data_IF_590224459963
#
_entry.id   IF_590224459963
#
_cell.length_a   1.000
_cell.length_b   1.000
_cell.length_c   1.000
_cell.angle_alpha   90.00
_cell.angle_beta   90.00
_cell.angle_gamma   90.00
#
_symmetry.space_group_name_H-M   'P 1'
#
loop_
_entity.id
_entity.type
_entity.pdbx_description
1 polymer ?
#
# COMPACT_ATOMS: atom_id res chain seq x y z
N UNK A 1 19.75 -16.13 16.99
CA UNK A 1 18.69 -15.99 15.90
C UNK A 1 17.91 -17.32 15.31
N UNK A 2 18.11 -18.38 15.66
CA UNK A 2 17.11 -19.75 15.59
C UNK A 2 17.24 -20.15 17.06
N UNK A 3 17.86 -20.31 18.15
CA UNK A 3 17.83 -21.25 19.10
C UNK A 3 16.93 -21.50 19.98
N UNK A 4 16.04 -20.34 19.75
CA UNK A 4 14.87 -20.18 20.99
C UNK A 4 13.29 -20.08 20.04
N UNK A 5 13.72 -19.71 18.48
CA UNK A 5 12.53 -19.79 18.01
C UNK A 5 11.53 -20.99 18.29
N UNK A 6 11.87 -22.21 18.01
CA UNK A 6 10.99 -23.18 18.51
C UNK A 6 10.00 -23.84 19.70
N UNK A 7 11.32 -22.84 20.65
CA UNK A 7 10.19 -23.00 21.77
C UNK A 7 8.95 -21.24 22.12
N UNK A 8 9.31 -20.73 21.48
CA UNK A 8 8.49 -19.61 21.50
C UNK A 8 7.76 -20.10 20.64
N UNK A 9 8.11 -20.47 19.17
CA UNK A 9 6.68 -21.10 18.28
C UNK A 9 5.68 -21.81 19.14
N UNK A 10 6.29 -22.56 19.97
CA UNK A 10 5.28 -23.75 21.01
C UNK A 10 4.05 -22.76 21.70
N UNK A 11 5.20 -22.03 22.50
CA UNK A 11 4.11 -21.30 23.29
C UNK A 11 3.18 -20.33 22.86
N UNK A 12 4.02 -19.48 21.83
CA UNK A 12 2.95 -18.34 20.66
C UNK A 12 1.46 -19.40 19.91
N UNK A 13 2.40 -20.55 19.69
CA UNK A 13 1.00 -21.81 19.30
C UNK A 13 -0.15 -22.20 19.75
N UNK A 14 0.30 -22.00 21.09
CA UNK A 14 -0.53 -22.64 22.57
C UNK A 14 -1.50 -21.38 22.53
N UNK A 15 -1.26 -20.39 22.88
CA UNK A 15 -1.97 -19.00 23.40
C UNK A 15 -2.70 -19.14 22.16
N UNK A 16 -2.45 -18.86 20.46
CA UNK A 16 -3.19 -18.86 19.79
C UNK A 16 -4.49 -19.90 20.02
N UNK A 17 -4.12 -21.11 19.82
CA UNK A 17 -5.39 -22.14 20.36
C UNK A 17 -6.22 -22.12 20.83
N UNK A 18 -5.25 -21.92 22.41
CA UNK A 18 -6.67 -20.95 23.51
C UNK A 18 -7.19 -19.91 23.69
N UNK A 19 -6.90 -18.40 22.63
CA UNK A 19 -7.29 -17.92 22.09
C UNK A 19 -8.56 -17.84 21.01
N UNK A 20 -8.57 -19.24 20.33
CA UNK A 20 -9.39 -19.23 18.67
C UNK A 20 -8.89 -18.71 17.77
N UNK A 21 -7.12 -18.20 17.69
CA UNK A 21 -6.79 -17.40 16.46
C UNK A 21 -5.94 -17.92 15.62
N UNK A 22 -6.19 -19.73 16.11
CA UNK A 22 -5.03 -20.08 15.09
C UNK A 22 -5.24 -19.50 13.50
N UNK A 23 -6.39 -20.08 13.17
CA UNK A 23 -6.82 -19.59 11.35
C UNK A 23 -6.58 -17.83 11.25
N UNK A 24 -6.65 -16.64 12.44
CA UNK A 24 -6.32 -15.59 11.70
C UNK A 24 -4.65 -15.69 11.51
N UNK A 25 -3.66 -16.46 12.12
CA UNK A 25 -2.32 -16.39 11.69
C UNK A 25 -2.54 -17.04 10.29
N UNK A 26 -2.79 -18.56 10.06
CA UNK A 26 -2.84 -19.35 8.83
C UNK A 26 -3.13 -18.10 7.49
N UNK A 27 -4.13 -16.80 7.84
CA UNK A 27 -4.93 -16.15 6.71
C UNK A 27 -3.85 -15.08 6.42
N UNK A 28 -3.11 -15.04 7.84
CA UNK A 28 -1.82 -13.44 7.65
C UNK A 28 -0.95 -14.48 7.02
N UNK A 29 -0.34 -15.38 7.18
CA UNK A 29 0.35 -16.39 6.23
C UNK A 29 0.93 -16.94 4.84
N UNK A 30 -0.54 -16.81 4.18
CA UNK A 30 -1.43 -16.88 2.73
C UNK A 30 -0.41 -16.13 2.00
N UNK A 31 -0.24 -14.84 2.16
CA UNK A 31 0.53 -13.62 1.90
C UNK A 31 1.79 -13.92 1.90
N UNK A 32 2.72 -14.65 2.77
CA UNK A 32 3.99 -14.97 2.70
C UNK A 32 4.09 -16.09 1.85
N UNK A 33 3.50 -17.25 1.75
CA UNK A 33 3.58 -17.89 1.33
C UNK A 33 3.63 -17.99 -0.31
N UNK A 34 2.92 -16.91 -0.55
CA UNK A 34 2.72 -16.91 -2.17
C UNK A 34 3.96 -16.55 -2.74
N UNK A 35 4.71 -16.92 -3.55
CA UNK A 35 6.40 -16.56 -4.45
C UNK A 35 5.62 -15.06 -5.30
N UNK A 36 4.60 -15.07 -5.36
CA UNK A 36 4.22 -13.50 -6.45
C UNK A 36 4.26 -12.49 -5.57
N UNK A 37 4.75 -12.41 -4.18
CA UNK A 37 4.50 -11.60 -3.11
C UNK A 37 6.15 -11.19 -3.07
N UNK A 38 7.20 -11.97 -3.55
CA UNK A 38 8.36 -11.68 -3.72
C UNK A 38 8.67 -11.34 -5.15
N UNK A 39 8.33 -11.89 -5.95
CA UNK A 39 8.15 -11.62 -7.57
C UNK A 39 8.42 -10.30 -8.06
N UNK A 40 9.52 -9.46 -8.20
CA UNK A 40 10.11 -8.08 -8.83
C UNK A 40 9.58 -8.12 -10.10
N UNK A 41 8.58 -7.72 -10.57
CA UNK A 41 8.81 -6.89 -11.86
C UNK A 41 9.03 -6.03 -12.29
N UNK A 42 10.49 -6.33 -13.33
CA UNK A 42 11.14 -4.77 -13.59
C UNK A 42 9.99 -3.62 -13.92
N UNK A 43 8.98 -4.33 -14.80
CA UNK A 43 8.24 -3.51 -15.33
C UNK A 43 7.28 -2.17 -14.33
N UNK A 44 7.36 -3.04 -12.99
CA UNK A 44 6.63 -1.87 -11.55
C UNK A 44 7.50 -1.42 -10.91
N UNK A 45 8.84 -1.34 -10.89
CA UNK A 45 9.83 -0.89 -10.33
C UNK A 45 10.07 0.45 -10.05
N UNK A 46 9.50 1.29 -11.12
CA UNK A 46 9.54 2.50 -11.15
C UNK A 46 8.36 3.11 -10.05
N UNK A 47 7.56 2.31 -9.03
CA UNK A 47 6.43 2.60 -8.20
C UNK A 47 7.21 2.89 -7.02
N UNK A 48 8.41 2.39 -7.01
CA UNK A 48 8.89 2.44 -5.87
C UNK A 48 10.38 4.14 -5.66
N UNK A 49 10.25 4.24 -7.00
CA UNK A 49 10.94 5.75 -6.89
C UNK A 49 10.33 7.19 -6.61
N UNK A 50 10.60 7.75 -5.98
CA UNK A 50 9.82 9.00 -5.30
C UNK A 50 10.05 9.99 -6.34
N UNK A 51 9.19 10.79 -7.18
CA UNK A 51 9.40 11.76 -8.37
C UNK A 51 8.62 12.94 -7.49
N UNK A 52 8.86 14.27 -7.95
CA UNK A 52 8.41 15.58 -7.05
C UNK A 52 7.20 15.84 -8.19
N UNK A 53 7.40 15.67 -9.31
CA UNK A 53 6.28 15.58 -10.18
C UNK A 53 5.59 14.69 -11.24
N UNK A 54 4.84 13.98 -10.55
CA UNK A 54 4.31 12.38 -11.26
C UNK A 54 3.47 12.64 -12.55
N UNK A 55 4.06 13.31 -13.50
CA UNK A 55 3.24 13.66 -14.71
C UNK A 55 3.29 12.51 -15.71
N UNK A 56 2.12 12.03 -16.29
CA UNK A 56 2.59 10.84 -16.53
C UNK A 56 3.58 10.64 -18.10
N UNK A 57 4.01 11.74 -19.05
CA UNK A 57 4.98 11.30 -19.71
C UNK A 57 6.26 11.15 -18.89
N UNK A 58 6.26 11.99 -17.70
CA UNK A 58 7.64 11.63 -16.75
C UNK A 58 7.84 10.07 -16.08
N UNK A 59 6.70 9.94 -15.51
CA UNK A 59 6.33 8.26 -15.33
C UNK A 59 6.33 7.31 -16.48
N UNK A 60 6.40 7.44 -17.71
CA UNK A 60 6.36 6.88 -18.97
C UNK A 60 7.49 6.10 -18.69
N UNK A 61 8.80 7.48 -18.82
CA UNK A 61 10.27 7.30 -19.03
C UNK A 61 10.92 6.81 -17.75
N UNK A 62 10.39 7.26 -16.38
CA UNK A 62 10.89 6.43 -15.09
C UNK A 62 10.73 4.86 -15.31
N UNK A 63 9.56 4.44 -15.71
CA UNK A 63 9.16 2.92 -16.17
C UNK A 63 10.27 2.48 -16.68
N UNK A 64 10.91 2.91 -17.74
CA UNK A 64 11.66 2.24 -18.99
C UNK A 64 13.31 2.23 -18.32
N UNK A 65 13.29 2.99 -17.62
CA UNK A 65 15.18 3.27 -16.84
C UNK A 65 15.10 2.03 -15.35
N UNK A 66 13.63 2.54 -14.70
CA UNK A 66 13.88 1.73 -13.61
C UNK A 66 13.54 0.15 -13.93
N UNK A 67 12.80 -0.50 -15.06
CA UNK A 67 12.87 -1.89 -15.93
C UNK A 67 14.49 -1.97 -15.97
N UNK A 68 15.30 -1.25 -16.52
CA UNK A 68 16.19 -1.21 -16.87
C UNK A 68 17.42 -1.17 -15.70
N UNK A 69 17.08 -0.73 -14.95
CA UNK A 69 17.86 -1.03 -13.60
C UNK A 69 17.37 -1.90 -12.89
N UNK A 70 16.52 -2.49 -12.77
CA UNK A 70 15.88 -3.26 -11.94
C UNK A 70 16.31 -4.65 -12.73
N UNK A 71 16.44 -5.25 -14.10
CA UNK A 71 16.96 -6.34 -14.99
C UNK A 71 18.80 -5.92 -14.64
N UNK A 72 19.48 -5.31 -14.51
CA UNK A 72 20.38 -5.04 -14.50
C UNK A 72 21.16 -5.26 -13.20
N UNK A 73 20.35 -4.97 -12.24
CA UNK A 73 20.67 -5.46 -10.70
C UNK A 73 20.26 -6.99 -10.09
N UNK A 74 19.40 -7.52 -10.80
CA UNK A 74 19.18 -9.12 -11.10
C UNK A 74 19.90 -9.98 -11.91
N UNK A 75 20.85 -9.51 -13.42
CA UNK A 75 21.71 -10.13 -13.88
C UNK A 75 23.35 -10.51 -13.40
N UNK A 76 23.05 -8.58 -12.27
CA UNK A 76 24.87 -8.92 -11.63
C UNK A 76 24.98 -9.27 -10.38
N UNK A 77 23.59 -9.47 -9.59
CA UNK A 77 23.10 -9.73 -8.42
C UNK A 77 23.86 -8.24 -7.41
N UNK A 78 23.06 -7.53 -7.84
CA UNK A 78 23.89 -6.43 -7.24
C UNK A 78 22.81 -5.07 -6.60
N UNK A 79 22.80 -4.94 -5.27
CA UNK A 79 21.70 -3.86 -4.80
C UNK A 79 21.65 -2.84 -6.07
N UNK A 80 19.95 -2.68 -6.42
CA UNK A 80 19.56 -1.54 -7.33
C UNK A 80 20.35 -0.40 -7.25
N UNK A 81 20.88 0.24 -5.71
CA UNK A 81 21.28 1.58 -5.64
C UNK A 81 22.50 1.62 -6.19
N UNK A 82 23.61 0.46 -6.41
CA UNK A 82 24.60 0.58 -6.72
C UNK A 82 24.93 0.21 -8.13
N UNK A 83 23.70 -0.11 -8.82
CA UNK A 83 23.43 0.44 -10.51
C UNK A 83 23.53 2.07 -10.44
N UNK A 84 22.39 2.40 -9.75
CA UNK A 84 22.19 3.83 -10.03
C UNK A 84 21.00 4.24 -9.19
N UNK A 85 21.30 5.31 -8.86
CA UNK A 85 20.15 5.79 -7.31
C UNK A 85 19.04 6.42 -7.75
N UNK A 86 18.01 6.43 -6.76
CA UNK A 86 16.69 6.76 -7.00
C UNK A 86 16.89 8.17 -7.51
N UNK A 87 17.32 8.86 -6.93
CA UNK A 87 17.19 10.37 -7.40
C UNK A 87 17.97 10.68 -8.76
N UNK A 88 19.15 9.87 -9.17
CA UNK A 88 19.89 10.42 -10.70
C UNK A 88 18.60 9.71 -11.67
N UNK A 89 17.70 8.58 -11.54
CA UNK A 89 16.58 7.83 -12.11
C UNK A 89 15.34 9.13 -11.97
N UNK A 90 15.01 9.73 -11.03
CA UNK A 90 14.47 10.96 -10.86
C UNK A 90 14.24 11.95 -11.46
N UNK A 91 15.70 12.36 -11.49
CA UNK A 91 16.03 13.73 -12.32
C UNK A 91 16.11 13.15 -14.03
N UNK A 92 16.80 12.11 -14.46
CA UNK A 92 16.65 11.46 -15.67
C UNK A 92 15.27 11.69 -15.97
N UNK A 93 14.18 10.56 -15.16
CA UNK A 93 13.06 10.87 -16.19
C UNK A 93 12.42 12.37 -16.28
N UNK A 94 13.06 13.41 -15.14
CA UNK A 94 12.34 14.84 -15.07
C UNK A 94 12.50 15.59 -16.58
N UNK A 95 14.13 15.19 -16.28
CA UNK A 95 15.19 16.15 -17.62
C UNK A 95 14.87 16.02 -19.08
N UNK A 96 15.10 14.12 -19.05
CA UNK A 96 14.93 14.09 -20.55
C UNK A 96 15.37 14.31 -21.54
N UNK A 97 16.93 13.96 -21.29
CA UNK A 97 18.18 13.90 -21.43
C UNK A 97 18.00 13.87 -22.86
N UNK A 98 18.54 14.46 -24.06
CA UNK A 98 18.73 13.65 -25.66
C UNK A 98 20.00 13.16 -26.58
N UNK A 99 20.90 13.53 -25.30
CA UNK A 99 22.22 13.58 -25.73
C UNK A 99 23.35 13.38 -24.44
N UNK A 100 24.84 12.24 -24.62
CA UNK A 100 24.88 12.26 -23.80
C UNK A 100 25.49 13.60 -23.06
N UNK A 101 25.80 14.52 -23.59
CA UNK A 101 26.33 15.79 -23.24
C UNK A 101 25.02 16.19 -21.70
N UNK A 102 23.83 16.34 -22.36
CA UNK A 102 22.67 16.17 -21.39
C UNK A 102 22.66 15.61 -20.40
N UNK A 103 22.96 13.92 -20.48
CA UNK A 103 22.76 12.91 -19.53
C UNK A 103 23.93 13.03 -18.65
N UNK A 104 25.13 13.92 -18.94
CA UNK A 104 26.10 14.04 -17.61
C UNK A 104 25.90 15.26 -17.16
N UNK A 105 24.96 15.90 -17.27
CA UNK A 105 24.19 17.31 -16.10
C UNK A 105 23.38 16.23 -15.41
N UNK A 106 22.80 15.04 -15.14
CA UNK A 106 22.00 14.59 -14.51
C UNK A 106 22.79 14.20 -13.11
N UNK A 107 21.95 14.62 -12.03
CA UNK A 107 22.53 14.89 -11.03
C UNK A 107 23.16 13.36 -10.53
N UNK A 108 24.19 13.21 -10.06
CA UNK A 108 24.80 12.04 -9.42
C UNK A 108 25.31 11.13 -10.47
N UNK A 109 25.25 11.40 -11.91
CA UNK A 109 25.40 10.86 -12.74
C UNK A 109 26.79 10.41 -12.84
N UNK A 110 27.41 9.65 -13.12
CA UNK A 110 28.95 9.18 -13.46
C UNK A 110 29.44 9.50 -14.80
N UNK A 111 30.64 10.44 -15.24
CA UNK A 111 30.78 10.75 -16.29
C UNK A 111 31.14 9.31 -17.46
N UNK A 112 31.53 8.53 -16.84
CA UNK A 112 31.96 7.15 -17.40
C UNK A 112 30.83 6.34 -17.76
N UNK A 113 29.94 6.01 -17.05
CA UNK A 113 28.09 5.85 -17.52
C UNK A 113 27.87 6.13 -18.68
N UNK A 114 27.69 7.73 -18.51
CA UNK A 114 27.01 8.72 -19.37
C UNK A 114 27.23 8.12 -20.96
N UNK A 115 29.18 8.06 -20.97
CA UNK A 115 29.54 7.76 -21.99
C UNK A 115 29.57 6.07 -22.39
N UNK A 116 29.31 5.82 -21.68
CA UNK A 116 29.36 4.14 -22.19
C UNK A 116 28.20 3.29 -22.91
N UNK A 117 28.10 2.37 -23.48
CA UNK A 117 27.07 1.33 -24.27
C UNK A 117 25.79 2.07 -22.99
N UNK A 118 25.71 1.38 -21.59
CA UNK A 118 24.57 1.80 -20.64
C UNK A 118 24.12 3.56 -20.95
N UNK A 119 25.21 4.22 -20.86
CA UNK A 119 24.79 5.77 -21.47
C UNK A 119 23.74 6.13 -22.46
N UNK A 120 24.31 5.43 -23.44
CA UNK A 120 23.83 5.42 -25.02
C UNK A 120 22.43 4.48 -24.82
N UNK A 121 22.05 2.90 -24.31
CA UNK A 121 20.71 2.11 -24.19
C UNK A 121 19.98 3.27 -23.29
N UNK A 122 20.47 3.76 -21.87
CA UNK A 122 19.30 4.97 -21.43
C UNK A 122 18.95 5.87 -22.37
N UNK A 123 19.26 6.67 -23.33
CA UNK A 123 19.18 7.70 -23.61
C UNK A 123 17.98 7.53 -24.75
N UNK A 124 18.01 5.82 -25.79
CA UNK A 124 17.71 4.87 -26.49
C UNK A 124 16.18 4.80 -25.61
N UNK A 125 16.15 4.30 -24.77
CA UNK A 125 15.09 4.19 -23.34
C UNK A 125 14.14 5.11 -23.16
N UNK A 126 14.67 5.96 -23.02
CA UNK A 126 14.15 8.08 -22.96
C UNK A 126 13.33 8.38 -24.03
N UNK A 127 13.83 7.76 -25.54
CA UNK A 127 13.30 8.27 -26.38
C UNK A 127 12.14 7.67 -26.94
N UNK A 128 12.26 5.86 -26.50
CA UNK A 128 11.35 5.30 -26.94
C UNK A 128 10.21 5.61 -26.10
N UNK A 129 10.28 6.37 -24.86
CA UNK A 129 9.20 6.00 -24.00
C UNK A 129 8.65 7.37 -24.45
N UNK A 130 9.36 8.29 -24.44
CA UNK A 130 8.65 9.82 -24.59
C UNK A 130 7.93 9.59 -26.08
N UNK A 131 8.16 8.29 -26.82
CA UNK A 131 7.08 8.51 -28.76
C UNK A 131 6.22 7.41 -28.20
N UNK A 132 6.02 6.58 -26.76
CA UNK A 132 4.90 5.72 -27.29
C UNK A 132 4.28 6.70 -27.04
N UNK A 133 2.93 5.70 -27.25
CA UNK A 133 1.58 6.24 -27.35
C UNK A 133 1.13 6.73 -26.04
N UNK A 134 0.74 8.17 -25.64
CA UNK A 134 0.35 8.66 -24.29
C UNK A 134 -0.65 7.94 -23.54
N UNK A 135 -1.70 7.38 -24.52
CA UNK A 135 -2.70 6.41 -23.84
C UNK A 135 -2.20 4.91 -22.92
N UNK A 136 -0.86 4.95 -22.87
CA UNK A 136 -0.64 3.81 -22.79
C UNK A 136 0.70 3.75 -21.33
N UNK A 137 0.56 5.48 -20.68
CA UNK A 137 1.66 6.18 -20.26
C UNK A 137 1.15 5.93 -18.83
N UNK A 138 2.23 5.61 -17.57
CA UNK A 138 1.38 5.23 -16.79
C UNK A 138 0.85 6.66 -16.27
N UNK A 139 -0.60 6.21 -14.98
CA UNK A 139 -1.00 7.65 -14.57
C UNK A 139 -0.78 7.38 -13.09
N UNK A 140 -0.38 8.62 -12.68
CA UNK A 140 -0.11 9.07 -11.25
C UNK A 140 -1.33 8.61 -10.17
N UNK A 141 -1.24 7.94 -9.05
CA UNK A 141 -2.68 7.31 -8.40
C UNK A 141 -2.91 8.62 -8.28
N UNK A 142 -4.14 8.66 -8.41
CA UNK A 142 -4.60 10.02 -7.11
C UNK A 142 -5.66 9.42 -5.95
N UNK A 143 -5.22 9.91 -5.36
CA UNK A 143 -5.81 9.99 -3.54
C UNK A 143 -7.05 11.04 -4.00
N UNK A 144 -8.42 9.72 -4.53
CA UNK A 144 -9.74 10.96 -4.20
C UNK A 144 -9.55 11.55 -2.87
N UNK A 145 -9.58 12.38 -2.86
CA UNK A 145 -9.97 13.68 -1.58
C UNK A 145 -11.38 13.08 -0.90
N UNK A 146 -11.47 12.88 0.44
CA UNK A 146 -12.02 12.69 0.98
C UNK A 146 -13.22 13.51 1.13
N UNK A 147 -14.18 13.56 0.93
CA UNK A 147 -15.53 14.21 0.97
C UNK A 147 -15.66 14.78 2.56
N UNK A 148 -16.00 16.23 2.45
CA UNK A 148 -15.92 16.71 4.23
C UNK A 148 -17.35 16.05 4.35
N UNK A 149 -18.50 15.64 4.42
CA UNK A 149 -19.34 14.75 4.23
C UNK A 149 -19.33 13.26 4.94
N UNK A 150 -17.77 12.77 4.79
CA UNK A 150 -17.61 11.30 4.97
C UNK A 150 -16.57 11.64 6.05
N UNK A 151 -16.07 12.24 6.16
CA UNK A 151 -15.25 12.85 7.63
C UNK A 151 -15.63 11.87 9.33
N UNK A 152 -16.72 12.85 9.38
CA UNK A 152 -17.60 12.19 10.17
C UNK A 152 -18.08 10.84 10.52
N UNK A 153 -18.47 9.87 9.60
CA UNK A 153 -18.26 8.74 9.57
C UNK A 153 -16.89 8.20 9.95
N UNK A 154 -15.86 8.42 8.96
CA UNK A 154 -14.94 7.73 9.22
C UNK A 154 -14.20 7.90 10.95
N UNK A 155 -14.59 8.84 11.76
CA UNK A 155 -14.09 9.13 12.93
C UNK A 155 -15.29 8.24 13.30
N UNK A 156 -16.61 8.09 13.09
CA UNK A 156 -17.24 7.38 14.07
C UNK A 156 -17.00 5.33 13.48
N UNK A 157 -16.36 5.24 12.67
CA UNK A 157 -15.93 4.09 12.18
C UNK A 157 -14.68 3.86 13.09
N UNK A 158 -14.02 5.21 13.05
CA UNK A 158 -12.50 4.98 13.80
C UNK A 158 -12.74 4.67 15.63
N UNK A 159 -13.70 5.09 16.13
CA UNK A 159 -13.92 5.35 17.58
C UNK A 159 -14.51 3.60 17.48
N UNK A 160 -15.86 2.71 16.83
CA UNK A 160 -15.68 1.19 16.76
C UNK A 160 -15.12 0.85 16.58
N UNK A 161 -13.85 0.93 15.59
CA UNK A 161 -12.30 0.57 15.66
C UNK A 161 -11.37 0.26 16.75
N UNK A 162 -11.64 1.45 17.78
CA UNK A 162 -10.98 1.24 19.12
C UNK A 162 -11.54 0.27 20.05
N UNK A 163 -13.01 0.23 20.19
CA UNK A 163 -14.23 -0.48 20.72
C UNK A 163 -13.81 -1.68 20.86
N UNK A 164 -13.60 -2.20 19.15
CA UNK A 164 -13.29 -4.14 18.87
C UNK A 164 -12.17 -4.23 19.64
N UNK A 165 -11.28 -3.41 18.48
CA UNK A 165 -9.63 -3.63 19.25
C UNK A 165 -9.43 -4.42 20.56
N UNK A 166 -10.05 -3.11 21.54
CA UNK A 166 -9.84 -3.41 22.76
C UNK A 166 -10.99 -4.59 23.68
N UNK A 167 -12.06 -5.08 22.95
CA UNK A 167 -12.64 -5.80 23.25
C UNK A 167 -12.22 -7.20 22.96
N UNK A 168 -11.45 -7.56 21.78
CA UNK A 168 -10.71 -8.58 21.48
C UNK A 168 -9.52 -8.55 21.79
N UNK A 169 -8.76 -7.69 22.36
CA UNK A 169 -7.48 -7.65 22.95
C UNK A 169 -6.53 -8.03 21.46
N UNK A 170 -6.84 -6.96 20.20
CA UNK A 170 -5.99 -7.27 19.08
C UNK A 170 -5.73 -5.41 18.73
N UNK A 171 -4.25 -5.39 18.34
CA UNK A 171 -4.08 -4.53 17.83
C UNK A 171 -4.96 -3.35 16.55
N UNK A 172 -5.47 -2.15 16.42
CA UNK A 172 -6.27 -1.54 15.45
C UNK A 172 -5.65 -1.54 14.42
N UNK A 173 -4.30 -1.79 13.95
CA UNK A 173 -3.88 -1.24 13.04
C UNK A 173 -4.12 -3.12 12.20
N UNK A 174 -4.37 -4.15 13.07
CA UNK A 174 -4.45 -5.89 12.52
C UNK A 174 -5.70 -5.43 11.95
N UNK A 175 -6.83 -4.50 12.38
CA UNK A 175 -8.03 -4.90 11.75
C UNK A 175 -8.35 -4.02 10.72
N UNK A 176 -7.71 -3.00 10.92
CA UNK A 176 -8.33 -1.67 9.74
C UNK A 176 -6.86 -0.46 9.60
N UNK A 177 -6.60 -0.02 8.34
CA UNK A 177 -6.26 0.97 8.32
C UNK A 177 -6.72 2.62 8.21
N UNK A 178 -6.70 3.63 8.16
CA UNK A 178 -7.37 4.94 8.28
C UNK A 178 -7.95 4.65 6.46
N UNK A 179 -7.01 4.48 5.49
CA UNK A 179 -7.46 4.07 4.45
C UNK A 179 -8.60 3.48 4.05
N UNK A 180 -8.29 2.02 4.58
CA UNK A 180 -9.92 1.30 4.76
C UNK A 180 -11.23 1.99 5.27
N UNK A 181 -10.83 2.89 6.29
CA UNK A 181 -11.96 3.24 7.21
C UNK A 181 -12.61 4.21 6.12
N UNK A 182 -11.72 5.09 5.52
CA UNK A 182 -12.48 5.91 4.25
C UNK A 182 -12.84 5.19 3.09
N UNK A 183 -12.28 3.96 2.80
CA UNK A 183 -12.97 3.13 1.72
C UNK A 183 -14.25 2.57 2.19
N UNK A 184 -14.36 1.94 3.00
CA UNK A 184 -15.39 1.47 3.59
C UNK A 184 -16.86 2.67 4.16
N UNK A 185 -16.44 3.78 4.27
CA UNK A 185 -16.86 4.89 4.27
C UNK A 185 -17.25 5.64 3.25
N UNK A 186 -16.92 5.68 2.13
CA UNK A 186 -17.56 5.84 0.64
C UNK A 186 -18.27 4.28 -0.02
N UNK A 187 -17.84 3.12 0.02
CA UNK A 187 -18.67 2.14 -0.39
C UNK A 187 -19.30 1.23 0.37
N UNK A 188 -20.02 0.73 0.29
CA UNK A 188 -20.17 -0.32 0.95
C UNK A 188 -19.69 -2.09 1.23
N UNK A 189 -19.11 -1.92 0.09
CA UNK A 189 -18.55 -3.30 -1.01
C UNK A 189 -17.15 -3.19 -1.14
N UNK A 190 -16.46 -1.95 -0.17
CA UNK A 190 -15.19 -1.52 -0.50
C UNK A 190 -14.39 -2.67 -0.40
N UNK A 191 -13.61 -2.89 -1.59
CA UNK A 191 -12.52 -4.48 -1.87
C UNK A 191 -11.10 -4.30 -0.59
N UNK A 192 -11.73 -4.33 0.60
CA UNK A 192 -10.72 -3.85 2.04
C UNK A 192 -10.54 -5.20 2.66
N UNK A 193 -9.23 -5.60 3.55
CA UNK A 193 -8.99 -6.67 4.61
C UNK A 193 -9.92 -6.54 5.50
N UNK A 194 -10.56 -5.26 5.97
CA UNK A 194 -11.46 -4.97 7.10
C UNK A 194 -12.65 -5.75 6.80
N UNK A 195 -13.31 -6.00 5.82
CA UNK A 195 -14.45 -6.48 4.97
C UNK A 195 -14.32 -8.04 4.35
N UNK A 196 -13.25 -8.47 5.05
CA UNK A 196 -12.78 -10.17 4.38
C UNK A 196 -12.40 -10.54 5.81
N UNK A 197 -12.63 -11.99 5.42
CA UNK A 197 -12.23 -13.29 6.62
C UNK A 197 -12.30 -13.02 8.62
N UNK A 198 -11.50 -12.84 9.11
CA UNK A 198 -11.46 -12.66 10.43
C UNK A 198 -11.91 -11.46 10.95
N UNK A 199 -11.30 -10.10 9.88
CA UNK A 199 -11.67 -9.02 10.23
C UNK A 199 -12.85 -8.59 9.83
N UNK A 200 -13.44 -9.12 8.98
CA UNK A 200 -14.89 -9.14 8.71
C UNK A 200 -15.66 -9.33 10.18
N UNK A 201 -15.17 -10.71 10.76
CA UNK A 201 -16.27 -11.14 11.91
C UNK A 201 -15.94 -10.00 13.49
N UNK A 202 -15.08 -9.73 13.62
CA UNK A 202 -14.20 -8.68 14.75
C UNK A 202 -14.46 -7.11 14.08
N UNK A 203 -14.67 -6.65 13.18
CA UNK A 203 -15.04 -5.37 13.15
C UNK A 203 -15.69 -4.89 11.53
N UNK A 204 -15.59 -5.18 10.59
CA UNK A 204 -16.44 -4.84 9.39
C UNK A 204 -17.74 -5.44 9.22
N UNK A 205 -18.36 -6.12 9.79
CA UNK A 205 -19.52 -6.40 9.37
C UNK A 205 -20.57 -5.30 10.64
N UNK A 206 -19.64 -5.00 11.83
CA UNK A 206 -20.43 -4.33 12.87
C UNK A 206 -20.32 -2.31 12.61
N UNK A 207 -19.48 -2.42 11.42
CA UNK A 207 -18.64 -1.47 10.42
C UNK A 207 -19.49 -0.58 9.59
N UNK A 208 -20.12 -2.23 8.98
CA UNK A 208 -21.49 -2.06 8.28
C UNK A 208 -22.75 -1.61 8.79
N UNK A 209 -23.20 -2.29 9.82
CA UNK A 209 -24.28 -1.57 10.70
C UNK A 209 -24.12 -0.61 11.13
N UNK A 210 -23.11 -0.16 11.85
CA UNK A 210 -22.82 1.60 12.30
C UNK A 210 -22.99 2.30 10.92
N UNK A 211 -22.48 1.85 9.70
CA UNK A 211 -23.02 3.03 8.40
C UNK A 211 -24.38 2.64 7.90
N UNK A 212 -24.95 1.51 7.68
CA UNK A 212 -26.18 1.70 7.59
C UNK A 212 -27.30 1.50 8.69
N UNK A 213 -26.97 2.59 9.98
CA UNK A 213 -27.88 3.02 11.04
C UNK A 213 -28.62 1.55 11.69
N UNK A 214 -28.29 0.44 11.43
CA UNK A 214 -28.60 -0.51 12.16
C UNK A 214 -27.94 -0.83 13.87
N UNK A 215 -26.52 0.19 14.09
CA UNK A 215 -26.19 -0.16 15.43
C UNK A 215 -25.90 1.11 15.70
N UNK A 216 -25.93 1.43 16.66
CA UNK A 216 -25.50 2.73 17.61
C UNK A 216 -24.25 2.33 18.82
N UNK A 217 -23.35 2.95 18.75
CA UNK A 217 -22.82 3.16 20.09
C UNK A 217 -23.20 4.10 21.28
N UNK A 218 -23.19 3.74 22.49
CA UNK A 218 -23.53 5.00 23.26
C UNK A 218 -22.89 4.54 24.90
N UNK A 219 -22.98 5.22 25.54
CA UNK A 219 -22.43 5.28 27.28
C UNK A 219 -22.92 4.86 27.91
N UNK A 220 -23.16 4.17 29.20
CA UNK A 220 -24.34 3.57 30.17
C UNK A 220 -23.40 3.41 31.25
N UNK A 221 -22.94 5.18 31.50
CA UNK A 221 -22.42 5.64 33.12
C UNK A 221 -20.59 5.44 32.22
N UNK A 222 -19.27 4.86 32.56
CA UNK A 222 -18.16 4.29 31.92
C UNK A 222 -18.07 3.78 31.39
N UNK A 223 -18.91 2.63 31.01
CA UNK A 223 -18.98 1.64 30.07
C UNK A 223 -19.67 1.97 28.64
N UNK A 224 -18.90 1.65 27.24
CA UNK A 224 -18.93 1.30 26.21
C UNK A 224 -20.24 0.66 25.90
N UNK A 225 -21.61 1.16 25.50
CA UNK A 225 -22.38 -0.15 24.58
C UNK A 225 -23.05 -0.08 23.58
N UNK A 226 -23.56 -1.11 23.03
CA UNK A 226 -23.70 -1.51 21.80
C UNK A 226 -25.26 -1.33 21.78
N UNK A 227 -26.13 -0.67 20.66
CA UNK A 227 -27.75 -0.68 20.70
C UNK A 227 -27.71 -1.27 19.24
N UNK A 228 -29.01 -2.48 18.99
CA UNK A 228 -29.28 -2.86 18.11
C UNK A 228 -30.52 -1.16 17.88
N UNK A 229 -30.65 -0.97 16.23
CA UNK A 229 -31.33 -0.18 15.62
C UNK A 229 -32.28 -0.24 14.77
N UNK A 230 -33.49 -0.49 15.25
CA UNK A 230 -35.04 -1.01 14.84
C UNK A 230 -35.57 0.19 14.42
N UNK A 231 -36.64 -0.19 12.93
CA UNK A 231 -37.78 0.31 12.70
C UNK A 231 -38.52 1.50 13.60
N UNK A 232 -38.62 1.49 14.76
CA UNK A 232 -38.95 2.21 15.94
C UNK A 232 -38.27 2.82 16.96
N UNK A 233 -37.12 2.58 16.35
CA UNK A 233 -35.78 3.49 17.07
C UNK A 233 -36.17 5.15 16.75
N UNK A 234 -36.43 6.15 17.18
CA UNK A 234 -36.90 7.21 16.61
C UNK A 234 -35.27 8.46 16.91
N UNK A 235 -34.99 8.81 15.48
CA UNK A 235 -33.96 10.00 15.70
C UNK A 235 -34.43 10.84 16.81
N UNK A 236 -33.38 11.11 17.23
CA UNK A 236 -33.40 12.23 17.91
C UNK A 236 -33.41 13.76 17.50
N UNK A 237 -34.49 14.03 17.41
CA UNK A 237 -34.90 15.34 17.23
C UNK A 237 -34.19 16.67 17.75
#
# INVERSE_FOLDING_TARGET
DVTWLVEVYEKLAAELEKRGRTAWVFQEEEILADPATYANDPYEAWQRVKVKSPKPKTLAVLREIAAWRERRAQEKDLPKSWVMRDETLADMAAQMPKDVKHLKKIRNMPSDLAESRHGKMLLDLINVAINSNPKNWPQPKKKKPVPPSVSATVDILRMLLKIQAAQHDVATKLLSSTEDLEAIAMDDDADVPALKGWRFEVFGREALAVKKGALAVGLKGTKIVKYKVNAQTDLWD
#
